data_IF_782750296876
#
_entry.id   IF_782750296876
#
_cell.length_a   1.000
_cell.length_b   1.000
_cell.length_c   1.000
_cell.angle_alpha   90.00
_cell.angle_beta   90.00
_cell.angle_gamma   90.00
#
_symmetry.space_group_name_H-M   'P 1'
#
loop_
_entity.id
_entity.type
_entity.pdbx_description
1 polymer ?
#
# COMPACT_ATOMS: atom_id res chain seq x y z
N UNK A 1 -0.28 15.36 12.65
CA UNK A 1 0.69 14.65 13.86
C UNK A 1 -0.95 14.36 14.74
N UNK A 2 -0.88 13.19 15.57
CA UNK A 2 -1.94 12.53 16.13
C UNK A 2 -1.78 12.32 17.64
N UNK A 3 -0.28 12.43 18.35
CA UNK A 3 -0.38 12.86 19.30
C UNK A 3 1.13 13.15 20.10
N UNK A 4 1.55 13.62 20.87
CA UNK A 4 2.57 13.85 21.15
C UNK A 4 3.38 14.10 22.69
N UNK A 5 3.76 13.41 23.26
CA UNK A 5 3.79 13.13 24.62
C UNK A 5 5.39 12.44 24.79
N UNK A 6 5.82 13.33 26.17
CA UNK A 6 6.77 13.34 27.00
C UNK A 6 7.57 11.46 27.69
N UNK A 7 8.77 11.02 26.97
CA UNK A 7 8.74 9.78 27.34
C UNK A 7 9.35 9.95 29.10
N UNK A 8 9.05 9.49 29.76
CA UNK A 8 9.66 9.88 31.20
C UNK A 8 10.20 8.60 31.55
N UNK A 9 9.80 7.48 30.97
CA UNK A 9 10.70 6.07 31.39
C UNK A 9 11.68 6.08 30.84
N UNK A 10 12.30 7.05 30.27
CA UNK A 10 13.58 6.83 29.52
C UNK A 10 14.81 7.58 30.30
N UNK A 11 14.08 8.27 31.37
CA UNK A 11 15.09 9.21 32.34
C UNK A 11 16.44 8.69 32.79
N UNK A 12 17.37 9.77 32.44
CA UNK A 12 17.55 10.71 32.65
C UNK A 12 17.20 11.63 30.96
N UNK A 13 16.91 10.37 29.97
CA UNK A 13 16.94 10.92 28.65
C UNK A 13 15.76 10.55 28.46
N UNK A 14 14.65 11.81 28.84
CA UNK A 14 13.89 11.83 28.39
C UNK A 14 12.86 12.68 26.69
N UNK A 15 12.72 11.60 26.15
CA UNK A 15 12.72 11.74 24.81
C UNK A 15 11.04 12.40 24.21
N UNK A 16 10.82 13.62 23.54
CA UNK A 16 9.83 13.68 22.51
C UNK A 16 9.03 12.53 22.08
N UNK A 17 7.93 11.56 22.15
CA UNK A 17 7.86 11.00 21.06
C UNK A 17 6.45 11.78 20.08
N UNK A 18 7.13 12.17 19.21
CA UNK A 18 5.90 12.86 18.17
C UNK A 18 5.46 11.23 17.11
N UNK A 19 3.99 11.04 17.14
CA UNK A 19 3.22 10.19 16.52
C UNK A 19 2.52 10.87 15.25
N UNK A 20 2.62 10.47 14.09
CA UNK A 20 1.54 11.02 12.45
C UNK A 20 1.33 10.07 12.09
N UNK A 21 0.29 10.45 11.08
CA UNK A 21 -0.40 9.73 10.04
C UNK A 21 -0.47 10.94 9.12
N UNK A 22 -0.21 9.62 8.28
CA UNK A 22 0.02 10.68 6.75
C UNK A 22 -1.17 10.60 5.77
N UNK A 23 -2.63 10.02 6.20
CA UNK A 23 -3.82 10.11 5.59
C UNK A 23 -4.38 10.70 6.88
N UNK A 24 -4.19 11.51 7.48
CA UNK A 24 -4.90 12.23 8.67
C UNK A 24 -5.55 13.24 8.18
N UNK A 25 -5.49 14.08 7.26
CA UNK A 25 -6.17 14.96 6.61
C UNK A 25 -7.45 14.66 5.74
N UNK A 26 -6.70 13.63 5.11
CA UNK A 26 -7.79 13.26 4.53
C UNK A 26 -9.17 12.50 4.73
N UNK A 27 -8.75 11.97 6.28
CA UNK A 27 -9.54 11.09 7.01
C UNK A 27 -10.77 12.46 7.69
N UNK A 28 -10.71 13.86 7.50
CA UNK A 28 -11.29 14.55 7.90
C UNK A 28 -11.98 15.67 6.95
N UNK A 29 -12.08 15.18 6.16
CA UNK A 29 -12.97 15.65 4.70
C UNK A 29 -14.28 14.61 4.76
N UNK A 30 -15.89 15.38 5.76
CA UNK A 30 -16.81 15.20 5.72
C UNK A 30 -17.05 14.35 3.73
N UNK A 31 -17.15 13.03 3.91
CA UNK A 31 -18.06 13.17 3.03
C UNK A 31 -19.50 12.02 2.75
N UNK A 32 -20.21 12.40 1.96
CA UNK A 32 -21.40 12.04 1.58
C UNK A 32 -21.17 10.28 1.76
N UNK A 33 -22.23 9.71 2.32
CA UNK A 33 -22.54 8.71 1.50
C UNK A 33 -22.31 8.03 0.19
N UNK A 34 -21.57 6.76 -0.43
CA UNK A 34 -21.69 6.50 -1.49
C UNK A 34 -22.91 5.34 -2.17
N UNK A 35 -24.24 5.81 -2.48
CA UNK A 35 -25.25 5.41 -2.56
C UNK A 35 -25.49 5.32 -4.56
N UNK A 36 -25.11 4.37 -4.96
CA UNK A 36 -25.80 4.29 -6.36
C UNK A 36 -26.56 3.32 -6.82
N UNK A 37 -27.80 3.57 -7.57
CA UNK A 37 -29.02 2.77 -8.14
C UNK A 37 -28.21 1.73 -9.17
N UNK A 38 -28.16 0.51 -9.57
CA UNK A 38 -27.06 -0.01 -10.38
C UNK A 38 -25.63 -0.63 -10.25
N UNK A 39 -25.62 -1.32 -11.56
CA UNK A 39 -24.16 -1.27 -11.38
C UNK A 39 -23.55 -0.06 -11.72
N UNK A 40 -22.21 -0.52 -10.71
CA UNK A 40 -21.26 0.90 -10.96
C UNK A 40 -19.74 -0.24 -10.56
N UNK A 41 -18.63 0.64 -11.37
CA UNK A 41 -17.39 -0.16 -11.69
C UNK A 41 -17.01 0.38 -10.55
N UNK A 42 -15.98 -0.58 -9.63
CA UNK A 42 -15.84 -0.52 -8.34
C UNK A 42 -14.24 1.03 -8.19
N UNK A 43 -13.62 1.06 -9.50
CA UNK A 43 -12.41 1.47 -10.04
C UNK A 43 -13.03 3.10 -10.05
N UNK A 44 -14.27 3.34 -10.70
CA UNK A 44 -15.01 4.57 -10.91
C UNK A 44 -15.68 5.03 -9.23
N UNK A 45 -16.13 4.11 -8.41
CA UNK A 45 -16.63 4.41 -7.22
C UNK A 45 -14.88 5.15 -6.49
N UNK A 46 -14.02 4.16 -6.40
CA UNK A 46 -13.10 4.84 -5.58
C UNK A 46 -12.09 5.79 -6.30
N UNK A 47 -12.17 6.23 -7.41
CA UNK A 47 -11.83 7.54 -8.43
C UNK A 47 -12.74 8.55 -8.14
N UNK A 48 -14.20 8.42 -7.87
CA UNK A 48 -14.90 9.09 -7.30
C UNK A 48 -14.21 9.84 -6.06
N UNK A 49 -13.99 9.16 -5.12
CA UNK A 49 -14.46 9.03 -3.32
C UNK A 49 -12.65 9.85 -3.42
N UNK A 50 -11.58 9.28 -4.51
CA UNK A 50 -10.47 9.53 -3.91
C UNK A 50 -10.08 11.25 -5.15
N UNK A 51 -11.29 11.43 -5.62
CA UNK A 51 -10.91 12.92 -6.44
C UNK A 51 -11.85 14.01 -5.63
N UNK A 52 -12.70 13.39 -4.49
CA UNK A 52 -13.30 14.84 -2.87
C UNK A 52 -12.22 14.47 -2.23
N UNK A 53 -11.33 13.66 -2.28
CA UNK A 53 -10.00 14.03 -1.29
C UNK A 53 -8.55 14.64 -1.70
N UNK A 54 -8.93 14.79 -3.01
CA UNK A 54 -7.81 15.68 -3.71
C UNK A 54 -6.64 14.88 -4.05
N UNK A 55 -7.14 13.41 -4.00
CA UNK A 55 -6.25 12.03 -4.12
C UNK A 55 -5.94 11.64 -5.94
N UNK A 56 -4.93 11.43 -6.24
CA UNK A 56 -4.51 10.91 -7.52
C UNK A 56 -5.47 9.63 -7.41
N UNK A 57 -5.64 8.78 -8.26
CA UNK A 57 -5.78 7.57 -8.56
C UNK A 57 -5.03 6.64 -9.75
N UNK A 58 -4.93 5.56 -9.48
CA UNK A 58 -4.03 4.39 -10.24
C UNK A 58 -4.98 3.47 -10.30
N UNK A 59 -5.44 2.66 -11.23
CA UNK A 59 -6.48 1.51 -11.74
C UNK A 59 -5.27 0.68 -12.43
N UNK A 60 -4.59 -0.59 -11.66
CA UNK A 60 -3.68 -1.86 -12.28
C UNK A 60 -4.76 -2.22 -12.74
N UNK A 61 -5.12 -3.30 -11.91
CA UNK A 61 -5.83 -4.60 -12.78
C UNK A 61 -7.30 -4.77 -11.92
N UNK A 62 -8.09 -3.53 -11.75
CA UNK A 62 -9.16 -4.00 -11.28
C UNK A 62 -10.32 -3.55 -11.87
N UNK A 63 -11.11 -4.69 -12.16
CA UNK A 63 -12.28 -4.58 -13.20
C UNK A 63 -13.72 -5.14 -12.38
N UNK A 64 -13.64 -5.33 -11.32
CA UNK A 64 -15.01 -5.90 -10.58
C UNK A 64 -15.90 -4.79 -10.77
N UNK A 65 -17.23 -5.37 -10.73
CA UNK A 65 -18.57 -4.21 -10.31
C UNK A 65 -19.66 -4.46 -8.91
N UNK A 66 -20.20 -3.87 -8.69
CA UNK A 66 -20.52 -3.62 -7.72
C UNK A 66 -22.57 -3.21 -7.90
N UNK A 67 -23.53 -3.77 -7.57
CA UNK A 67 -24.79 -3.79 -8.37
C UNK A 67 -24.97 -2.95 -6.59
N UNK A 68 -25.95 -1.98 -6.32
CA UNK A 68 -26.34 -1.34 -5.53
C UNK A 68 -25.17 -0.59 -4.38
N UNK A 69 -24.43 -0.53 -4.89
CA UNK A 69 -23.43 -0.29 -3.66
C UNK A 69 -23.47 0.64 -2.29
N UNK A 70 -23.78 0.62 -1.44
CA UNK A 70 -23.90 1.87 -0.15
C UNK A 70 -22.83 2.02 0.85
N UNK A 71 -22.02 2.53 0.75
CA UNK A 71 -20.76 2.81 1.65
C UNK A 71 -20.95 3.83 2.67
N UNK A 72 -20.75 4.33 3.63
CA UNK A 72 -20.63 5.11 4.91
C UNK A 72 -19.56 5.14 5.58
N UNK A 73 -19.02 6.64 6.34
CA UNK A 73 -17.71 7.00 6.45
C UNK A 73 -17.13 8.23 5.64
N UNK A 74 -15.71 8.08 6.14
CA UNK A 74 -14.88 8.94 5.14
C UNK A 74 -14.44 8.45 3.91
N UNK A 75 -14.21 9.75 3.24
CA UNK A 75 -13.25 9.01 2.07
C UNK A 75 -12.69 7.72 1.64
N UNK A 76 -11.83 7.43 2.94
CA UNK A 76 -10.83 6.66 2.74
C UNK A 76 -11.34 5.22 3.62
N UNK A 77 -12.33 5.01 4.52
CA UNK A 77 -13.00 4.59 5.35
C UNK A 77 -14.15 3.69 3.67
N UNK A 78 -14.53 4.81 3.30
CA UNK A 78 -15.29 4.03 2.25
C UNK A 78 -14.53 3.31 1.33
N UNK A 79 -13.31 3.63 0.54
CA UNK A 79 -12.32 3.26 -0.13
C UNK A 79 -11.72 1.46 0.26
N UNK A 80 -11.95 1.91 1.83
CA UNK A 80 -11.23 0.34 2.23
C UNK A 80 -12.03 -0.44 2.12
N UNK A 81 -13.58 -0.47 2.93
CA UNK A 81 -14.46 -1.21 2.63
C UNK A 81 -14.70 -1.73 1.20
N UNK A 82 -14.97 -1.19 0.31
CA UNK A 82 -15.18 -1.04 -1.07
C UNK A 82 -13.88 -2.08 -1.84
N UNK A 83 -12.93 -2.04 -1.14
CA UNK A 83 -11.47 -2.95 -1.66
C UNK A 83 -11.80 -4.28 -1.01
N UNK A 84 -11.88 -3.86 0.47
CA UNK A 84 -12.54 -5.43 1.17
C UNK A 84 -13.43 -6.17 0.49
N UNK A 85 -14.46 -5.54 0.31
CA UNK A 85 -15.59 -6.13 -0.20
C UNK A 85 -15.55 -6.91 -1.60
N UNK A 86 -14.45 -6.65 -2.47
CA UNK A 86 -14.41 -6.85 -3.91
C UNK A 86 -13.07 -7.81 -3.76
N UNK A 87 -11.87 -7.60 -2.29
CA UNK A 87 -11.04 -8.82 -2.12
C UNK A 87 -10.20 -8.01 -2.98
N UNK A 88 -9.52 -6.75 -3.55
CA UNK A 88 -8.78 -6.14 -3.67
C UNK A 88 -7.79 -4.67 -2.69
N UNK A 89 -7.09 -4.97 -2.79
CA UNK A 89 -5.76 -3.87 -2.20
C UNK A 89 -5.68 -2.36 -2.61
N UNK A 90 -6.26 -1.23 -1.68
CA UNK A 90 -6.28 0.28 -2.00
C UNK A 90 -5.00 0.63 -1.31
N UNK A 91 -4.28 0.90 -1.95
CA UNK A 91 -3.04 1.48 -1.28
C UNK A 91 -3.12 2.65 -1.63
N UNK A 92 -2.82 3.95 -0.05
CA UNK A 92 -2.55 5.11 -0.18
C UNK A 92 -1.54 5.56 0.32
N UNK A 93 -0.92 6.28 -0.32
CA UNK A 93 0.67 6.71 -0.59
C UNK A 93 0.87 7.57 -1.14
N UNK A 94 1.54 8.87 -0.38
CA UNK A 94 2.00 10.25 -0.99
C UNK A 94 1.27 11.03 -1.69
N UNK A 95 -0.53 10.64 -1.44
CA UNK A 95 -1.47 11.62 -1.94
C UNK A 95 -2.32 11.03 -3.51
N UNK A 96 -1.57 9.47 -3.54
CA UNK A 96 -2.14 8.65 -4.82
C UNK A 96 -2.83 7.27 -4.27
N UNK A 97 -4.11 7.17 -4.53
CA UNK A 97 -4.75 5.85 -4.30
C UNK A 97 -4.51 4.85 -5.62
N UNK A 98 -3.71 3.42 -5.03
CA UNK A 98 -3.89 2.87 -6.61
C UNK A 98 -4.07 1.80 -6.13
N UNK A 99 -4.97 0.70 -7.00
CA UNK A 99 -6.09 -0.24 -6.76
C UNK A 99 -5.49 -1.53 -7.56
N UNK A 100 -5.24 -2.15 -6.69
CA UNK A 100 -4.60 -3.38 -7.35
C UNK A 100 -5.25 -5.31 -6.97
N UNK A 101 -5.15 -6.36 -7.62
CA UNK A 101 -6.33 -7.56 -7.00
C UNK A 101 -4.62 -8.43 -6.81
N UNK A 102 -2.92 -7.90 -6.58
CA UNK A 102 -1.77 -8.76 -6.06
C UNK A 102 -1.44 -9.71 -7.60
N UNK A 103 -2.29 -9.91 -8.43
CA UNK A 103 -2.25 -11.04 -9.22
C UNK A 103 -0.83 -10.22 -10.25
N UNK A 104 -1.06 -9.00 -10.77
CA UNK A 104 -0.18 -8.38 -11.28
C UNK A 104 0.98 -7.68 -11.28
N UNK A 105 1.80 -7.37 -11.51
CA UNK A 105 3.07 -6.09 -10.72
C UNK A 105 2.47 -4.95 -11.25
N UNK A 106 2.26 -3.92 -10.41
CA UNK A 106 2.05 -2.74 -10.21
C UNK A 106 2.45 -1.96 -11.47
N UNK A 107 3.64 -2.13 -11.88
CA UNK A 107 4.19 -1.55 -13.37
C UNK A 107 5.27 -2.13 -14.08
N UNK A 108 5.73 -1.46 -15.02
CA UNK A 108 6.64 -2.32 -15.85
C UNK A 108 8.15 -2.27 -14.98
N UNK A 109 8.78 -1.10 -13.96
CA UNK A 109 9.97 -1.06 -13.74
C UNK A 109 10.10 -2.78 -12.11
N UNK A 110 11.47 -3.07 -12.86
CA UNK A 110 11.75 -4.07 -12.17
C UNK A 110 13.25 -3.80 -11.64
N UNK A 111 13.58 -4.00 -10.35
CA UNK A 111 14.66 -3.23 -9.59
C UNK A 111 14.96 -4.94 -9.53
N UNK A 112 16.92 -4.27 -10.33
CA UNK A 112 17.54 -5.68 -9.57
C UNK A 112 18.33 -5.50 -8.67
N UNK A 113 18.27 -6.36 -7.84
CA UNK A 113 19.37 -6.86 -6.66
C UNK A 113 19.68 -7.72 -6.51
N UNK A 114 21.29 -7.95 -5.95
CA UNK A 114 22.63 -8.65 -5.80
C UNK A 114 23.59 -8.38 -4.70
N UNK A 115 24.36 -8.92 -4.28
CA UNK A 115 25.27 -8.81 -3.45
C UNK A 115 26.04 -7.40 -3.75
N UNK A 116 25.95 -7.29 -4.82
CA UNK A 116 27.02 -5.65 -5.90
C UNK A 116 25.88 -4.49 -5.96
N UNK A 117 24.60 -5.22 -5.69
CA UNK A 117 22.95 -4.34 -5.86
C UNK A 117 22.19 -3.59 -4.60
N UNK A 118 23.13 -4.11 -3.37
CA UNK A 118 22.64 -3.16 -2.02
C UNK A 118 22.05 -4.64 -1.48
N UNK A 119 21.87 -6.05 -2.13
CA UNK A 119 21.65 -7.09 -0.98
C UNK A 119 22.46 -7.31 -0.01
N UNK A 120 21.77 -7.44 1.52
CA UNK A 120 22.57 -7.11 2.55
C UNK A 120 22.16 -8.60 3.58
N UNK A 121 23.28 -9.85 3.08
CA UNK A 121 23.28 -11.20 3.76
C UNK A 121 22.84 -11.84 2.94
N UNK A 122 22.17 -12.90 3.61
CA UNK A 122 21.49 -13.51 2.80
C UNK A 122 20.15 -14.00 2.95
N UNK A 123 19.13 -13.98 1.81
CA UNK A 123 17.67 -14.38 1.72
C UNK A 123 17.28 -15.74 2.69
N UNK A 124 16.12 -15.37 3.36
CA UNK A 124 15.50 -16.71 4.32
C UNK A 124 14.44 -16.93 3.71
N UNK A 125 14.15 -17.93 3.21
CA UNK A 125 12.65 -18.86 2.50
C UNK A 125 11.93 -19.19 3.90
N UNK A 126 10.82 -18.49 3.60
CA UNK A 126 9.55 -18.39 4.39
C UNK A 126 8.17 -19.11 3.68
N UNK A 127 7.50 -19.50 4.24
CA UNK A 127 5.83 -20.04 4.31
C UNK A 127 5.23 -19.54 3.25
N UNK A 128 5.42 -17.95 2.87
CA UNK A 128 5.04 -17.69 1.60
C UNK A 128 5.64 -17.30 0.29
N UNK A 129 7.21 -17.02 0.44
CA UNK A 129 8.11 -16.93 -0.51
C UNK A 129 9.48 -17.06 0.11
N UNK A 130 9.45 -15.46 -0.36
CA UNK A 130 11.19 -15.02 0.44
C UNK A 130 11.45 -14.15 1.13
N UNK A 131 12.02 -13.83 2.09
CA UNK A 131 12.38 -12.50 2.57
C UNK A 131 13.73 -12.47 2.24
N UNK A 132 14.62 -10.59 1.92
CA UNK A 132 15.78 -10.70 2.36
C UNK A 132 15.98 -9.16 2.89
N UNK A 133 17.04 -8.82 3.00
CA UNK A 133 17.32 -7.36 3.29
C UNK A 133 18.47 -6.71 2.34
N UNK A 134 17.86 -5.48 1.73
CA UNK A 134 18.53 -5.07 0.78
C UNK A 134 18.97 -2.82 1.58
N UNK A 135 19.90 -2.40 0.66
CA UNK A 135 19.75 -0.90 1.07
C UNK A 135 18.71 -0.41 0.45
N UNK A 136 18.35 0.56 1.08
CA UNK A 136 16.93 1.34 0.60
C UNK A 136 17.08 1.70 -0.64
N UNK A 137 15.87 1.40 -1.28
CA UNK A 137 15.68 2.30 -2.65
C UNK A 137 14.10 2.25 -3.13
N UNK A 138 13.64 3.58 -3.10
CA UNK A 138 12.41 4.02 -3.43
C UNK A 138 11.44 3.49 -4.97
N UNK A 139 12.53 2.68 -5.51
CA UNK A 139 12.50 1.75 -6.76
C UNK A 139 11.73 0.36 -6.31
N UNK A 140 11.65 -0.04 -4.81
CA UNK A 140 10.88 -1.16 -4.28
C UNK A 140 9.70 -0.60 -3.37
N UNK A 141 8.73 -1.23 -4.03
CA UNK A 141 7.59 -0.73 -3.71
C UNK A 141 6.62 -1.80 -3.39
N UNK A 142 5.25 -1.66 -3.00
CA UNK A 142 4.54 -2.61 -2.92
C UNK A 142 3.65 -3.29 -4.27
N UNK A 143 3.69 -4.87 -4.20
CA UNK A 143 3.06 -5.25 -5.33
C UNK A 143 3.84 -4.76 -6.69
N UNK A 144 5.13 -4.31 -6.72
CA UNK A 144 5.90 -4.07 -7.70
C UNK A 144 7.10 -5.51 -7.76
N UNK A 145 7.05 -5.64 -9.21
CA UNK A 145 8.36 -6.96 -9.27
C UNK A 145 9.57 -6.64 -9.35
N UNK A 146 10.39 -7.51 -8.63
CA UNK A 146 11.71 -7.35 -8.31
C UNK A 146 12.80 -8.78 -9.29
N UNK A 147 13.96 -8.37 -9.39
CA UNK A 147 14.86 -9.23 -9.74
C UNK A 147 16.23 -9.83 -8.61
N UNK A 148 15.73 -11.11 -8.15
CA UNK A 148 16.79 -11.12 -6.76
C UNK A 148 18.01 -12.04 -7.67
N UNK A 149 19.31 -11.95 -7.60
CA UNK A 149 20.43 -12.68 -7.65
C UNK A 149 21.16 -13.19 -6.57
N UNK A 150 21.19 -14.05 -5.33
CA UNK A 150 22.25 -14.38 -4.93
C UNK A 150 22.18 -15.62 -4.48
N UNK A 151 23.94 -16.31 -4.21
CA UNK A 151 24.15 -17.42 -4.07
C UNK A 151 23.24 -18.46 -3.31
N UNK A 152 22.55 -18.04 -2.50
CA UNK A 152 21.50 -19.22 -2.13
C UNK A 152 20.93 -19.99 -3.27
N UNK A 153 20.90 -21.28 -3.22
CA UNK A 153 20.16 -22.15 -3.98
C UNK A 153 18.53 -21.63 -4.29
N UNK A 154 18.21 -22.04 -5.69
CA UNK A 154 16.70 -21.77 -5.61
C UNK A 154 16.04 -20.51 -4.92
N UNK A 155 16.66 -19.19 -4.38
CA UNK A 155 16.37 -18.16 -4.05
C UNK A 155 16.44 -17.07 -5.07
N UNK A 156 17.36 -16.92 -6.17
CA UNK A 156 17.52 -16.22 -7.59
C UNK A 156 15.95 -16.16 -8.33
N UNK A 157 15.85 -15.32 -9.04
CA UNK A 157 14.85 -15.41 -9.64
C UNK A 157 13.73 -13.85 -9.48
N UNK A 158 12.53 -13.79 -9.93
CA UNK A 158 11.63 -12.69 -10.26
C UNK A 158 10.69 -12.81 -8.83
N UNK A 159 10.73 -11.87 -7.92
CA UNK A 159 9.74 -11.69 -6.95
C UNK A 159 8.85 -10.76 -7.62
N UNK A 160 7.72 -11.07 -6.06
CA UNK A 160 6.90 -9.48 -6.08
C UNK A 160 6.78 -9.24 -4.49
N UNK A 161 7.03 -8.12 -4.43
CA UNK A 161 7.16 -7.43 -2.98
C UNK A 161 5.57 -7.03 -2.38
N UNK A 162 5.57 -8.00 -1.51
CA UNK A 162 4.38 -8.51 -0.79
C UNK A 162 4.33 -7.14 0.32
N UNK A 163 5.50 -7.11 1.07
CA UNK A 163 5.29 -6.21 2.28
C UNK A 163 6.63 -6.12 2.55
N UNK A 164 7.09 -5.05 3.42
CA UNK A 164 8.25 -4.05 3.68
C UNK A 164 8.00 -3.67 5.05
N UNK A 165 9.53 -3.28 5.91
CA UNK A 165 9.38 -2.38 7.32
C UNK A 165 10.67 -1.80 6.89
#
# INVERSE_FOLDING_TARGET
IISARVNLNQMPDAPIEITASAIGKEKLVVCEPTSIEGEASVSDMIKALASKVDLKFVNVDVKSVHSNPYYEGNAIEQIQKIAADHNIIADIDFGTVTIYTGKSPIDSVVPFISPENGLIGYPIFYDIGINFRCIYSPSIKLARKIKLETSLPHASGDWIVQYGT
#
